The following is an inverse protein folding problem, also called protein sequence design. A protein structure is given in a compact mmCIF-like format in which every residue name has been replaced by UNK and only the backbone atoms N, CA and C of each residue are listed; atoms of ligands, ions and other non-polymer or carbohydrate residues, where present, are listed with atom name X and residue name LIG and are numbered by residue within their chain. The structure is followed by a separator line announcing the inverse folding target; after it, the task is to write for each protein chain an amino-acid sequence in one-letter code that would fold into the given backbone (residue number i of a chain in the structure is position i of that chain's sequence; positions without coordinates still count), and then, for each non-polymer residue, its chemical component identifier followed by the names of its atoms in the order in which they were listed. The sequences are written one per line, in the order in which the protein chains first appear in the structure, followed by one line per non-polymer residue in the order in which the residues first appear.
data_IF_575023364644
#
_entry.id   IF_575023364644
#
_cell.length_a   1.000
_cell.length_b   1.000
_cell.length_c   1.000
_cell.angle_alpha   90.00
_cell.angle_beta   90.00
_cell.angle_gamma   90.00
#
_symmetry.space_group_name_H-M   'P 1'
#
loop_
_entity.id
_entity.type
_entity.pdbx_description
1 polymer ?
#
# COMPACT_ATOMS: atom_id res chain seq x y z
N UNK A 1 -8.73 1.88 -0.79
CA UNK A 1 -7.22 1.91 -1.78
C UNK A 1 -6.27 1.25 -0.95
N UNK A 2 -5.26 0.37 -1.66
CA UNK A 2 -4.35 -0.11 -1.41
C UNK A 2 -3.02 0.97 -0.35
N UNK A 3 -3.08 1.70 -1.22
CA UNK A 3 -2.21 2.73 -0.86
C UNK A 3 -2.14 2.94 1.30
N UNK A 4 -3.70 3.13 1.15
CA UNK A 4 -3.60 3.64 2.71
C UNK A 4 -3.06 2.50 3.55
N UNK A 5 -3.19 1.44 3.01
CA UNK A 5 -3.21 0.02 4.07
C UNK A 5 -1.66 -0.01 4.42
N UNK A 6 -0.58 0.21 2.84
CA UNK A 6 0.26 0.34 2.66
C UNK A 6 1.32 1.63 3.74
N UNK A 7 0.53 2.21 3.97
CA UNK A 7 0.98 3.36 4.27
C UNK A 7 0.83 3.09 5.98
N UNK A 8 -0.32 2.58 6.24
CA UNK A 8 -1.01 2.37 7.76
C UNK A 8 0.15 1.38 8.27
N UNK A 9 0.48 0.00 7.60
CA UNK A 9 1.09 -0.81 7.76
C UNK A 9 2.35 -0.63 8.12
N UNK A 10 3.08 0.66 7.19
CA UNK A 10 4.62 1.26 7.62
C UNK A 10 4.40 1.59 8.57
N UNK A 11 3.20 2.84 8.88
CA UNK A 11 3.70 3.54 10.65
C UNK A 11 3.25 2.37 11.27
N UNK A 12 2.48 1.44 11.38
CA UNK A 12 2.67 0.38 12.73
C UNK A 12 3.97 -0.48 12.79
N UNK A 13 4.23 -0.92 11.59
CA UNK A 13 5.87 -0.98 11.83
C UNK A 13 7.14 -0.27 12.40
N UNK A 14 6.76 1.06 12.13
CA UNK A 14 7.67 2.19 12.73
C UNK A 14 7.38 2.54 14.05
N UNK A 15 6.27 2.24 14.65
CA UNK A 15 5.70 2.89 16.02
C UNK A 15 5.00 4.09 15.26
N UNK A 16 4.93 4.89 13.80
CA UNK A 16 4.65 6.58 14.06
C UNK A 16 3.26 6.39 14.20
N UNK A 17 3.25 7.59 15.05
CA UNK A 17 1.67 7.93 14.66
C UNK A 17 0.59 9.07 14.10
N UNK A 18 1.99 9.88 13.16
CA UNK A 18 1.48 10.73 12.18
C UNK A 18 1.65 10.55 11.13
N UNK A 19 1.33 11.08 10.10
CA UNK A 19 1.57 10.51 8.82
C UNK A 19 2.22 11.60 7.63
N UNK A 20 2.73 12.65 8.79
CA UNK A 20 4.37 13.80 8.61
C UNK A 20 5.45 12.67 8.91
N UNK A 21 5.08 11.74 9.51
CA UNK A 21 6.34 11.06 9.80
C UNK A 21 7.09 10.01 8.79
N UNK A 22 5.65 9.65 8.22
CA UNK A 22 5.84 8.61 6.85
C UNK A 22 6.50 9.98 5.55
N UNK A 23 5.73 11.04 5.77
CA UNK A 23 6.38 11.54 4.54
C UNK A 23 8.10 12.25 4.59
N UNK A 24 8.53 12.53 6.12
CA UNK A 24 9.75 12.76 5.99
C UNK A 24 10.62 11.88 5.72
N UNK A 25 10.49 10.35 6.17
CA UNK A 25 10.97 8.92 5.46
C UNK A 25 11.04 9.02 3.96
N UNK A 26 10.00 9.73 3.19
CA UNK A 26 9.70 9.76 2.16
C UNK A 26 10.46 10.53 0.90
N UNK A 27 10.92 11.78 1.98
CA UNK A 27 11.30 13.05 1.32
C UNK A 27 10.68 13.65 0.80
N UNK A 28 9.28 13.80 0.89
CA UNK A 28 8.12 14.25 0.45
C UNK A 28 7.19 15.60 1.70
N UNK A 29 6.10 16.44 0.68
CA UNK A 29 5.53 17.30 1.68
C UNK A 29 4.70 16.87 2.28
N UNK A 30 4.30 17.33 3.54
CA UNK A 30 3.07 16.91 4.37
C UNK A 30 1.99 17.01 3.56
N UNK A 31 1.92 17.71 2.38
CA UNK A 31 0.38 18.54 1.78
C UNK A 31 0.55 17.18 0.40
N UNK A 32 1.70 16.39 -0.03
CA UNK A 32 1.91 15.65 -1.25
C UNK A 32 1.07 14.22 -0.13
N UNK A 33 1.83 14.01 1.06
CA UNK A 33 1.11 13.08 2.11
C UNK A 33 -0.46 12.80 2.19
N UNK A 34 -0.88 14.39 2.50
CA UNK A 34 -2.44 14.36 2.78
C UNK A 34 -3.06 13.68 1.10
N UNK A 35 -2.57 14.60 0.24
CA UNK A 35 -3.31 14.17 -1.10
C UNK A 35 -2.95 12.71 -1.77
N UNK A 36 -2.24 11.95 -1.32
CA UNK A 36 -1.67 10.40 -1.49
C UNK A 36 -2.91 9.80 -0.70
N UNK A 37 -2.76 10.17 0.49
CA UNK A 37 -3.94 9.70 1.31
C UNK A 37 -5.58 9.95 0.95
N UNK A 38 -5.81 10.97 0.43
CA UNK A 38 -7.33 11.12 -0.15
C UNK A 38 -7.16 10.92 -1.36
N UNK A 39 -6.30 10.36 -2.06
CA UNK A 39 -6.29 9.46 -3.35
C UNK A 39 -6.23 10.55 -4.33
N UNK A 40 -5.65 12.64 -4.68
CA UNK A 40 -5.58 12.42 -5.76
C UNK A 40 -4.22 12.92 -6.26
N UNK A 41 -3.40 12.03 -5.68
CA UNK A 41 -2.00 11.76 -6.01
C UNK A 41 -1.39 10.10 -5.56
N UNK A 42 -0.47 9.65 -6.12
CA UNK A 42 -0.38 8.19 -6.02
C UNK A 42 1.52 8.26 -5.50
N UNK A 43 1.52 7.29 -4.81
CA UNK A 43 3.01 6.92 -4.50
C UNK A 43 3.36 6.64 -5.98
N UNK A 44 5.06 7.11 -6.00
CA UNK A 44 5.83 6.66 -6.59
C UNK A 44 5.96 5.33 -6.80
N UNK A 45 6.60 4.41 -7.81
CA UNK A 45 7.25 3.12 -7.78
C UNK A 45 8.32 2.97 -6.40
N UNK A 46 9.41 4.29 -6.90
CA UNK A 46 10.46 3.72 -5.96
C UNK A 46 9.71 4.18 -4.42
N UNK A 47 8.74 5.08 -4.20
CA UNK A 47 7.94 5.03 -3.02
C UNK A 47 7.49 3.99 -2.16
N UNK A 48 6.72 3.34 -3.34
CA UNK A 48 6.25 2.28 -2.72
C UNK A 48 6.76 0.97 -2.46
N UNK A 49 7.93 0.75 -3.06
CA UNK A 49 8.77 -0.26 -3.34
C UNK A 49 9.98 0.07 -1.40
N UNK A 50 10.16 1.77 -1.36
CA UNK A 50 10.79 1.98 0.06
C UNK A 50 9.87 1.23 1.20
N UNK A 51 8.66 1.78 1.58
CA UNK A 51 7.80 1.13 1.79
C UNK A 51 7.47 -0.44 2.69
N UNK A 52 7.32 -0.98 1.12
CA UNK A 52 7.60 -2.43 0.93
C UNK A 52 8.86 -3.11 1.62
N UNK A 53 9.83 -2.66 1.65
CA UNK A 53 11.22 -3.47 1.85
C UNK A 53 10.98 -3.08 3.26
N UNK A 54 10.43 -2.04 4.16
CA UNK A 54 10.92 -1.84 5.60
C UNK A 54 9.98 -2.80 6.01
N UNK A 55 8.83 -3.06 5.22
CA UNK A 55 7.13 -3.82 6.03
C UNK A 55 7.65 -5.53 5.90
N UNK A 56 8.48 -5.77 5.20
CA UNK A 56 8.88 -7.08 4.76
C UNK A 56 7.88 -7.36 3.48
N UNK A 57 7.04 -6.51 3.16
CA UNK A 57 6.45 -7.19 1.80
C UNK A 57 6.55 -7.80 0.24
N UNK A 58 6.09 -8.41 -0.33
CA UNK A 58 6.58 -8.62 -1.56
C UNK A 58 6.68 -7.80 -2.31
N UNK A 59 7.66 -7.30 -3.38
CA UNK A 59 7.98 -6.11 -4.25
C UNK A 59 6.84 -6.01 -5.48
N UNK A 60 6.79 -7.48 -5.35
CA UNK A 60 6.19 -7.31 -6.75
C UNK A 60 4.39 -7.33 -6.83
N UNK A 61 3.89 -7.96 -5.64
CA UNK A 61 2.91 -7.81 -4.71
C UNK A 61 2.46 -6.21 -5.04
N UNK A 62 3.57 -5.37 -4.27
CA UNK A 62 2.80 -4.07 -3.94
C UNK A 62 2.82 -2.98 -5.12
N UNK A 63 3.81 -3.14 -6.55
CA UNK A 63 3.71 -3.18 -7.50
C UNK A 63 2.40 -2.96 -8.33
N UNK A 64 1.97 -4.47 -8.15
CA UNK A 64 0.41 -4.59 -8.88
C UNK A 64 -0.43 -3.87 -8.20
N UNK A 65 -0.64 -4.14 -6.99
CA UNK A 65 -1.75 -3.52 -6.40
C UNK A 65 -1.63 -2.32 -6.61
N UNK A 66 -0.58 -1.21 -6.63
CA UNK A 66 -0.28 0.08 -6.99
C UNK A 66 -0.76 0.15 -8.10
N UNK A 67 -0.34 -0.39 -9.19
CA UNK A 67 -1.28 0.12 -10.49
C UNK A 67 -2.98 -0.56 -11.00
N UNK A 68 -3.16 -1.62 -10.10
CA UNK A 68 -4.33 -1.06 -9.97
C UNK A 68 -4.99 0.15 -9.28
N UNK A 69 -4.80 0.79 -8.10
CA UNK A 69 -5.15 2.23 -7.81
C UNK A 69 -5.35 3.57 -8.49
N UNK A 70 -3.74 2.94 -9.60
CA UNK A 70 -3.69 3.85 -10.97
C UNK A 70 -4.63 3.87 -11.57
N UNK A 71 -5.24 2.81 -12.24
CA UNK A 71 -5.98 2.36 -13.19
C UNK A 71 -7.44 3.64 -13.32
N UNK A 72 -7.27 4.15 -14.42
CA UNK A 72 -8.28 5.16 -14.72
C UNK A 72 -9.73 4.65 -14.87
N UNK A 73 -10.02 3.51 -15.48
CA UNK A 73 -11.15 3.10 -16.12
C UNK A 73 -11.41 1.89 -15.29
N UNK A 74 -12.95 1.51 -15.36
CA UNK A 74 -13.64 0.88 -14.49
C UNK A 74 -12.60 -0.84 -14.98
N UNK A 75 -12.93 -0.93 -16.14
CA UNK A 75 -12.41 -1.99 -17.20
C UNK A 75 -10.83 -2.58 -16.37
N UNK A 76 -9.88 -1.32 -16.47
CA UNK A 76 -8.38 -1.41 -16.19
C UNK A 76 -8.09 -1.89 -14.87
N UNK A 77 -9.13 -1.48 -14.29
CA UNK A 77 -9.43 -1.60 -12.52
C UNK A 77 -9.80 -3.00 -12.41
N UNK A 78 -10.83 -3.57 -12.53
CA UNK A 78 -11.03 -4.95 -13.15
C UNK A 78 -9.68 -5.92 -13.31
N UNK A 79 -9.34 -5.46 -14.77
CA UNK A 79 -8.01 -6.36 -14.59
C UNK A 79 -6.95 -6.30 -13.58
N UNK A 80 -6.71 -5.12 -13.16
CA UNK A 80 -5.63 -4.87 -12.80
C UNK A 80 -5.67 -5.89 -10.99
N UNK A 81 -6.99 -5.93 -10.54
CA UNK A 81 -7.74 -6.55 -8.81
C UNK A 81 -7.40 -7.68 -9.58
N UNK A 82 -7.90 -8.56 -10.39
CA UNK A 82 -8.15 -9.93 -10.85
C UNK A 82 -6.35 -10.51 -10.90
N UNK A 83 -5.50 -9.48 -11.29
CA UNK A 83 -3.76 -9.92 -11.19
C UNK A 83 -3.58 -9.54 -9.89
N UNK A 84 -4.25 -8.88 -9.72
CA UNK A 84 -3.61 -8.72 -7.57
C UNK A 84 -4.19 -10.04 -6.59
N UNK A 85 -5.64 -10.68 -7.16
CA UNK A 85 -5.68 -11.54 -6.29
C UNK A 85 -4.60 -12.60 -6.59
N UNK A 86 -3.94 -12.94 -7.14
CA UNK A 86 -3.00 -14.05 -7.56
C UNK A 86 -1.68 -14.00 -6.48
N UNK A 87 -1.38 -12.65 -6.51
CA UNK A 87 -0.33 -12.54 -5.39
C UNK A 87 -0.97 -11.77 -3.84
N UNK A 88 -2.00 -12.62 -3.54
CA UNK A 88 -2.80 -12.15 -2.36
C UNK A 88 -2.50 -12.80 -1.18
N UNK A 89 -1.48 -13.89 -1.48
CA UNK A 89 -0.97 -15.15 -0.82
C UNK A 89 0.31 -14.50 -0.14
N UNK A 90 0.87 -14.08 -0.98
CA UNK A 90 2.32 -13.53 -0.81
C UNK A 90 3.04 -12.33 0.18
N UNK A 91 2.23 -11.02 -0.64
CA UNK A 91 2.75 -9.69 -0.02
C UNK A 91 1.51 -8.91 1.02
N UNK A 92 -0.36 -9.18 0.49
CA UNK A 92 -1.19 -8.81 0.77
C UNK A 92 -1.20 -9.39 2.48
N UNK A 93 -1.30 -10.40 2.09
CA UNK A 93 -1.51 -11.55 3.37
C UNK A 93 -0.79 -11.16 4.66
N UNK A 94 1.22 -10.80 4.25
CA UNK A 94 1.87 -10.57 5.43
C UNK A 94 1.43 -9.14 5.67
N UNK A 95 0.89 -8.40 5.24
CA UNK A 95 0.07 -7.05 5.59
C UNK A 95 -0.65 -6.76 6.92
N UNK A 96 -1.66 -8.11 5.95
CA UNK A 96 -3.31 -8.15 7.04
C UNK A 96 -2.28 -8.84 7.87
N UNK A 97 -1.45 -10.20 8.38
CA UNK A 97 -1.23 -10.39 9.54
C UNK A 97 -0.15 -9.46 10.29
N UNK A 98 0.38 -8.15 9.64
CA UNK A 98 1.03 -6.98 10.59
C UNK A 98 -0.16 -6.04 11.68
N UNK A 99 -1.48 -5.87 10.47
CA UNK A 99 -2.37 -5.27 10.99
C UNK A 99 -3.29 -5.49 11.73
N UNK A 100 -2.90 -6.98 12.23
CA UNK A 100 -3.71 -7.71 12.96
C UNK A 100 -5.41 -7.98 12.56
N UNK A 101 -5.75 -7.55 13.30
CA UNK A 101 -7.17 -7.68 12.97
C UNK A 101 -7.73 -7.36 11.62
N UNK A 102 -7.23 -6.58 10.96
CA UNK A 102 -6.98 -6.23 9.71
C UNK A 102 -6.70 -7.82 8.58
N UNK A 103 -5.93 -8.67 9.21
CA UNK A 103 -5.68 -10.01 8.82
C UNK A 103 -7.05 -11.12 8.69
N UNK A 104 -7.64 -10.57 9.01
CA UNK A 104 -8.88 -11.44 8.85
C UNK A 104 -9.72 -11.22 7.63
N UNK A 105 -9.83 -9.77 7.20
CA UNK A 105 -10.33 -9.13 5.80
C UNK A 105 -9.33 -10.09 4.78
N UNK A 106 -8.00 -10.29 4.68
CA UNK A 106 -7.08 -10.53 3.97
C UNK A 106 -6.79 -12.17 3.40
N UNK A 107 -6.96 -12.97 5.19
CA UNK A 107 -6.62 -14.11 5.45
C UNK A 107 -7.53 -14.84 5.06
N UNK A 108 -8.79 -14.42 4.41
CA UNK A 108 -10.46 -15.06 4.18
C UNK A 108 -10.20 -15.33 3.14
N UNK A 109 -9.58 -15.32 2.36
CA UNK A 109 -9.29 -15.86 0.79
C UNK A 109 -8.97 -16.89 0.75
#
# INVERSE_FOLDING_TARGET
MYINELLDAYKKAKNYVQDKQIAHDLGISTQKMSNIRNGSRYLTETEALFLAEAIGADKETVLVYLAADKAKTYEAQQAWANIAKKYSGLGISGLSMVCAGFAVVFTSP
#
